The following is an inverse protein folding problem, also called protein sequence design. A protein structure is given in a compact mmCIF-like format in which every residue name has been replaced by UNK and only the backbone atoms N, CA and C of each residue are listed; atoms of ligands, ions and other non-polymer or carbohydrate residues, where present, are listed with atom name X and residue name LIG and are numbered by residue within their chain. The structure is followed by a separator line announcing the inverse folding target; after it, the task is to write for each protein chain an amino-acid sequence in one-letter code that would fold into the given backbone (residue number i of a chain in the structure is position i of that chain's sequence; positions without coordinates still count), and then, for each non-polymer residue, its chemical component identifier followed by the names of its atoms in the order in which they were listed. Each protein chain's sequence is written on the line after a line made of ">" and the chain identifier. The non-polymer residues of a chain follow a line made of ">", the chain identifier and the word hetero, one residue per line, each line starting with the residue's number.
data_IF_237275561209
#
_entry.id   IF_237275561209
#
_cell.length_a   1.000
_cell.length_b   1.000
_cell.length_c   1.000
_cell.angle_alpha   90.00
_cell.angle_beta   90.00
_cell.angle_gamma   90.00
#
_symmetry.space_group_name_H-M   'P 1'
#
loop_
_entity.id
_entity.type
_entity.pdbx_description
1 polymer ?
#
# COMPACT_ATOMS: atom_id res chain seq x y z
N UNK A 1 22.49 -17.08 -14.82
CA UNK A 1 23.17 -15.61 -14.31
C UNK A 1 23.10 -14.93 -14.84
N UNK A 2 22.80 -13.51 -14.80
CA UNK A 2 22.34 -12.23 -15.59
C UNK A 2 22.35 -11.28 -14.42
N UNK A 3 22.48 -9.90 -15.17
CA UNK A 3 22.78 -8.26 -14.69
C UNK A 3 20.70 -8.08 -14.42
N UNK A 4 20.53 -7.82 -13.64
CA UNK A 4 19.07 -7.13 -13.29
C UNK A 4 18.95 -5.72 -12.53
N UNK A 5 18.68 -4.77 -13.28
CA UNK A 5 18.52 -3.34 -12.75
C UNK A 5 17.23 -3.29 -12.23
N UNK A 6 17.04 -2.07 -11.42
CA UNK A 6 15.97 -2.55 -10.59
C UNK A 6 15.86 -0.93 -10.15
N UNK A 7 14.76 0.10 -10.18
CA UNK A 7 14.30 1.28 -10.01
C UNK A 7 13.40 1.10 -9.00
N UNK A 8 13.80 1.76 -7.52
CA UNK A 8 12.88 2.15 -7.11
C UNK A 8 13.41 0.84 -5.46
N UNK A 9 14.21 1.28 -4.37
CA UNK A 9 14.18 0.81 -3.46
C UNK A 9 13.08 0.73 -1.96
N UNK A 10 11.97 1.26 -2.58
CA UNK A 10 10.41 0.53 -2.01
C UNK A 10 10.13 -0.75 -1.70
N UNK A 11 9.20 -1.22 -0.99
CA UNK A 11 8.84 -2.29 -1.01
C UNK A 11 8.47 -3.34 -1.98
N UNK A 12 8.57 -3.44 -2.73
CA UNK A 12 8.27 -3.64 -3.71
C UNK A 12 9.77 -4.19 -4.89
N UNK A 13 10.28 -3.02 -4.66
CA UNK A 13 11.71 -3.83 -5.29
C UNK A 13 12.66 -3.99 -4.32
N UNK A 14 12.71 -3.85 -2.96
CA UNK A 14 13.27 -4.77 -1.96
C UNK A 14 13.31 -5.77 -2.45
N UNK A 15 12.01 -6.82 -2.47
CA UNK A 15 11.32 -8.25 -1.82
C UNK A 15 12.40 -8.79 -3.82
N UNK A 16 11.97 -7.74 -4.61
CA UNK A 16 12.54 -8.60 -6.17
C UNK A 16 14.16 -8.26 -5.96
N UNK A 17 14.62 -7.24 -5.47
CA UNK A 17 16.31 -7.16 -5.18
C UNK A 17 16.64 -8.65 -4.76
N UNK A 18 16.22 -8.82 -3.28
CA UNK A 18 16.52 -9.95 -2.50
C UNK A 18 16.61 -11.61 -2.94
N UNK A 19 14.89 -11.52 -4.07
CA UNK A 19 14.61 -12.53 -4.59
C UNK A 19 15.73 -12.65 -5.83
N UNK A 20 15.89 -12.24 -6.35
CA UNK A 20 16.93 -11.75 -7.45
C UNK A 20 18.28 -12.42 -7.51
N UNK A 21 18.84 -11.74 -6.06
CA UNK A 21 20.73 -12.14 -5.83
C UNK A 21 19.78 -13.70 -5.19
N UNK A 22 19.04 -14.05 -4.09
CA UNK A 22 18.78 -15.14 -3.87
C UNK A 22 18.46 -16.48 -5.12
N UNK A 23 18.34 -15.57 -6.33
CA UNK A 23 18.54 -16.93 -7.72
C UNK A 23 19.61 -16.94 -8.21
N UNK A 24 20.82 -15.88 -7.62
CA UNK A 24 22.12 -16.31 -8.41
C UNK A 24 22.31 -14.78 -9.78
N UNK A 25 21.25 -14.16 -9.37
CA UNK A 25 21.79 -12.70 -10.32
C UNK A 25 22.55 -11.97 -9.92
N UNK A 26 23.25 -10.62 -10.54
CA UNK A 26 23.74 -9.90 -10.20
C UNK A 26 22.65 -8.62 -10.02
N UNK A 27 22.94 -7.71 -8.98
CA UNK A 27 21.55 -6.86 -8.51
C UNK A 27 21.85 -5.54 -8.68
N UNK A 28 21.60 -4.75 -9.35
CA UNK A 28 21.64 -3.54 -8.99
C UNK A 28 20.34 -2.80 -8.54
N UNK A 29 20.07 -1.81 -7.71
CA UNK A 29 19.48 -1.15 -7.35
C UNK A 29 18.96 -0.01 -7.64
N UNK A 30 18.14 1.15 -8.60
CA UNK A 30 18.70 2.85 -8.53
C UNK A 30 17.76 3.63 -7.71
N UNK A 31 17.87 3.97 -6.43
CA UNK A 31 17.34 4.58 -5.59
C UNK A 31 17.16 6.26 -5.77
N UNK A 32 16.27 7.00 -5.74
CA UNK A 32 16.30 8.76 -5.97
C UNK A 32 16.74 9.42 -4.70
N UNK A 33 16.24 8.65 -3.63
CA UNK A 33 16.56 9.22 -2.34
C UNK A 33 18.22 8.60 -1.96
N UNK A 34 18.43 9.84 -1.37
CA UNK A 34 19.43 9.09 -0.41
C UNK A 34 19.72 8.25 0.35
N UNK A 35 18.50 7.73 1.09
CA UNK A 35 18.12 6.51 1.82
C UNK A 35 17.17 5.73 1.51
N UNK A 36 17.09 4.56 1.25
CA UNK A 36 15.66 3.73 1.49
C UNK A 36 14.34 4.06 2.32
N UNK A 37 13.60 3.79 1.89
CA UNK A 37 12.12 4.05 2.88
C UNK A 37 11.23 5.50 2.38
N UNK A 38 11.27 6.08 1.28
CA UNK A 38 10.68 6.82 0.20
C UNK A 38 10.83 8.40 0.48
N UNK A 39 10.05 9.14 0.37
CA UNK A 39 9.73 10.23 0.46
C UNK A 39 10.03 10.55 1.84
N UNK A 40 11.10 11.30 2.76
CA UNK A 40 11.34 11.78 3.63
C UNK A 40 10.13 13.16 4.05
N UNK A 41 9.26 13.61 3.31
CA UNK A 41 8.32 14.33 2.94
C UNK A 41 7.26 13.64 3.89
N UNK A 42 7.21 12.44 3.33
CA UNK A 42 5.62 11.62 3.84
C UNK A 42 6.06 11.15 4.96
N UNK A 43 7.24 10.75 5.09
CA UNK A 43 7.82 9.73 6.66
C UNK A 43 8.11 10.47 7.63
N UNK A 44 7.80 9.67 9.06
CA UNK A 44 7.50 8.19 8.77
C UNK A 44 5.68 8.18 8.97
N UNK A 45 5.70 6.88 8.54
CA UNK A 45 4.45 6.85 8.45
C UNK A 45 3.88 5.34 8.86
N UNK A 46 2.12 5.33 8.99
CA UNK A 46 2.16 3.47 9.58
C UNK A 46 0.71 3.61 8.54
N UNK A 47 0.99 2.28 7.86
CA UNK A 47 0.30 1.63 6.56
C UNK A 47 -0.66 0.41 7.66
N UNK A 48 -1.63 0.60 7.37
CA UNK A 48 -2.55 -0.92 8.05
C UNK A 48 -2.89 -1.38 6.24
N UNK A 49 -2.90 -2.69 6.27
CA UNK A 49 -2.92 -4.10 5.32
C UNK A 49 -3.42 -4.98 6.01
N UNK A 50 -4.38 -5.84 5.31
CA UNK A 50 -5.14 -6.99 5.57
C UNK A 50 -3.88 -8.52 4.96
N UNK A 51 -3.70 -9.30 6.11
CA UNK A 51 -2.29 -9.87 5.46
C UNK A 51 -2.29 -11.68 6.47
N UNK A 52 -2.25 -12.66 6.23
CA UNK A 52 -1.26 -13.93 6.67
C UNK A 52 -0.06 -13.89 6.57
N UNK A 53 0.63 -13.02 7.72
CA UNK A 53 2.36 -12.87 7.50
C UNK A 53 2.51 -14.24 7.37
N UNK A 54 3.00 -15.40 7.68
CA UNK A 54 3.22 -16.85 7.76
C UNK A 54 3.31 -17.10 6.30
N UNK A 55 1.80 -17.19 5.69
CA UNK A 55 1.92 -17.61 4.31
C UNK A 55 2.46 -16.46 3.31
N UNK A 56 2.85 -15.23 3.84
CA UNK A 56 3.09 -14.28 3.01
C UNK A 56 4.58 -14.21 2.78
N UNK A 57 5.33 -14.53 4.04
CA UNK A 57 6.92 -15.04 4.44
C UNK A 57 7.39 -16.07 3.53
N UNK A 58 6.39 -17.21 3.66
CA UNK A 58 6.47 -18.35 2.43
C UNK A 58 6.39 -18.12 1.08
N UNK A 59 5.81 -17.33 0.74
CA UNK A 59 5.52 -17.19 -0.37
C UNK A 59 6.85 -16.13 -1.21
N UNK A 60 6.86 -14.61 -0.15
CA UNK A 60 8.02 -14.07 -1.04
C UNK A 60 9.53 -14.37 -0.25
N UNK A 61 9.61 -15.31 0.84
CA UNK A 61 10.84 -15.55 1.01
C UNK A 61 11.66 -15.13 2.10
N UNK A 62 10.68 -14.39 3.01
CA UNK A 62 11.61 -13.45 4.14
C UNK A 62 10.39 -13.38 4.36
N UNK A 63 10.95 -13.09 6.11
CA UNK A 63 10.34 -13.43 7.21
C UNK A 63 9.60 -11.86 7.58
N UNK A 64 8.38 -12.04 8.12
CA UNK A 64 7.51 -10.74 8.31
C UNK A 64 7.26 -11.09 10.18
N UNK A 65 8.17 -10.10 10.99
CA UNK A 65 7.83 -10.38 12.70
C UNK A 65 7.88 -9.30 12.85
N UNK A 66 7.39 -8.49 14.21
CA UNK A 66 7.23 -7.58 14.77
C UNK A 66 8.90 -7.18 15.35
N UNK A 67 9.23 -5.78 15.26
CA UNK A 67 8.57 -4.26 15.40
C UNK A 67 8.09 -4.34 13.62
N UNK A 68 8.17 -4.98 12.40
CA UNK A 68 8.12 -4.44 10.85
C UNK A 68 7.15 -4.68 10.44
N UNK A 69 6.27 -6.14 11.16
CA UNK A 69 4.45 -6.18 10.88
C UNK A 69 4.05 -6.61 12.55
N UNK A 70 3.04 -6.12 12.56
CA UNK A 70 2.68 -6.05 13.64
C UNK A 70 0.79 -5.85 13.73
N UNK A 71 0.28 -7.40 14.12
CA UNK A 71 -0.86 -7.34 14.45
C UNK A 71 -1.57 -6.22 15.09
N UNK A 72 -2.95 -5.46 14.35
CA UNK A 72 -3.60 -4.14 14.45
C UNK A 72 -4.35 -4.80 15.85
N UNK A 73 -4.56 -3.98 16.36
CA UNK A 73 -5.42 -4.41 17.93
C UNK A 73 -7.03 -4.26 17.59
N UNK A 74 -6.97 -2.75 17.30
CA UNK A 74 -8.54 -2.16 17.10
C UNK A 74 -8.44 -1.72 15.42
N UNK A 75 -9.40 -1.97 15.51
CA UNK A 75 -10.18 -1.08 13.79
C UNK A 75 -10.93 -0.24 14.00
N UNK A 76 -11.29 0.78 14.74
CA UNK A 76 -12.40 1.82 14.56
C UNK A 76 -12.98 2.44 13.16
N UNK A 77 -13.92 2.41 12.83
CA UNK A 77 -14.80 2.48 11.49
C UNK A 77 -15.56 3.80 12.31
N UNK A 78 -15.68 5.26 11.19
CA UNK A 78 -16.64 6.49 12.12
C UNK A 78 -17.44 6.39 10.32
N UNK A 79 -18.75 6.42 10.57
CA UNK A 79 -19.42 6.27 9.72
C UNK A 79 -20.07 8.00 9.45
N UNK A 80 -19.86 8.83 9.05
CA UNK A 80 -20.84 10.45 9.37
C UNK A 80 -21.05 10.16 10.80
N UNK A 81 -20.22 10.26 11.73
CA UNK A 81 -19.47 10.36 13.42
C UNK A 81 -20.21 9.04 13.83
N UNK A 82 -20.70 8.48 13.68
CA UNK A 82 -20.94 6.77 13.95
C UNK A 82 -19.86 5.99 14.19
N UNK A 83 -19.40 5.82 15.54
CA UNK A 83 -18.39 4.83 15.60
C UNK A 83 -18.71 3.33 15.54
N UNK A 84 -17.95 2.38 14.80
CA UNK A 84 -18.26 0.95 15.15
C UNK A 84 -16.43 0.29 15.05
N UNK A 85 -16.87 -0.30 16.02
CA UNK A 85 -15.38 -1.11 16.98
C UNK A 85 -15.23 -2.58 16.68
N UNK A 86 -14.44 -3.10 15.69
CA UNK A 86 -13.60 -4.11 15.49
C UNK A 86 -12.85 -4.53 15.70
N UNK A 87 -12.01 -5.74 16.41
CA UNK A 87 -11.09 -6.47 16.69
C UNK A 87 -10.49 -6.29 15.42
N UNK A 88 -9.20 -5.69 15.47
CA UNK A 88 -8.37 -6.36 14.22
C UNK A 88 -7.76 -7.43 13.79
N UNK A 89 -8.02 -8.47 14.03
CA UNK A 89 -8.33 -9.93 13.90
C UNK A 89 -9.45 -10.02 12.97
N UNK A 90 -10.64 -9.32 12.68
CA UNK A 90 -11.61 -9.89 11.99
C UNK A 90 -11.58 -9.47 10.70
N UNK A 91 -10.47 -8.63 10.33
CA UNK A 91 -10.11 -7.68 9.08
C UNK A 91 -8.73 -8.87 8.77
N UNK A 92 -7.80 -9.20 9.79
CA UNK A 92 -6.47 -9.74 9.46
C UNK A 92 -5.45 -8.29 9.11
N UNK A 93 -6.02 -7.62 9.70
CA UNK A 93 -4.85 -6.57 9.73
C UNK A 93 -3.81 -6.18 10.54
N UNK A 94 -2.75 -5.89 9.66
CA UNK A 94 -1.49 -5.49 10.31
C UNK A 94 -1.13 -4.40 9.88
N UNK A 95 -0.64 -4.03 11.27
CA UNK A 95 -0.23 -2.38 11.63
C UNK A 95 1.78 -2.40 10.22
N UNK A 96 2.02 -1.47 9.53
CA UNK A 96 3.38 -1.67 9.34
C UNK A 96 4.01 -0.23 9.42
N UNK A 97 5.15 0.25 10.19
CA UNK A 97 6.33 1.42 9.98
C UNK A 97 6.69 1.74 8.83
N UNK A 98 6.56 2.58 7.42
CA UNK A 98 7.16 3.21 6.55
C UNK A 98 8.35 3.78 6.99
N UNK A 99 9.61 3.73 5.90
CA UNK A 99 10.22 5.06 6.44
C UNK A 99 11.78 4.42 6.87
N UNK A 100 12.65 5.14 7.31
CA UNK A 100 14.11 4.84 7.53
C UNK A 100 14.38 4.64 8.77
N UNK A 101 13.30 4.85 10.00
CA UNK A 101 13.90 4.30 11.27
C UNK A 101 13.65 2.96 11.22
N UNK A 102 14.73 2.67 12.27
CA UNK A 102 15.13 1.24 12.30
C UNK A 102 13.60 0.07 12.93
N UNK A 103 13.03 0.52 13.15
CA UNK A 103 11.55 -0.37 13.13
C UNK A 103 10.56 -0.31 11.92
N UNK A 104 10.91 0.38 10.98
CA UNK A 104 10.53 0.62 9.96
C UNK A 104 10.34 -1.23 8.89
N UNK A 105 9.84 -1.56 8.37
CA UNK A 105 9.63 -1.94 7.11
C UNK A 105 10.43 -2.31 6.09
N UNK A 106 11.00 -1.02 5.69
CA UNK A 106 11.55 -0.60 4.26
C UNK A 106 13.11 -0.45 5.16
N UNK A 107 13.41 -0.23 6.41
CA UNK A 107 14.89 -0.61 6.66
C UNK A 107 15.27 -2.01 6.62
N UNK A 108 14.29 -2.67 7.18
CA UNK A 108 14.57 -4.25 7.50
C UNK A 108 14.69 -4.62 5.58
N UNK A 109 14.04 -4.61 5.22
CA UNK A 109 14.39 -5.17 3.97
C UNK A 109 15.12 -4.77 3.18
N UNK A 110 15.59 -3.28 3.35
CA UNK A 110 17.09 -2.45 2.89
C UNK A 110 17.94 -3.38 3.79
N UNK A 111 18.31 -3.93 4.59
CA UNK A 111 19.61 -3.95 5.21
C UNK A 111 19.30 -5.85 5.12
N UNK A 112 18.03 -6.40 4.84
CA UNK A 112 18.19 -7.49 4.23
C UNK A 112 18.74 -8.02 2.66
N UNK A 113 18.57 -6.94 2.01
CA UNK A 113 19.19 -6.42 0.63
C UNK A 113 20.64 -6.60 0.46
N UNK A 114 21.76 -5.54 1.40
CA UNK A 114 22.93 -5.55 1.61
C UNK A 114 23.19 -7.03 1.60
N UNK A 115 22.56 -7.61 2.98
CA UNK A 115 23.64 -8.76 3.44
C UNK A 115 22.97 -9.82 2.22
N UNK A 116 22.22 -9.90 1.42
CA UNK A 116 22.42 -10.92 0.17
C UNK A 116 23.32 -10.14 -0.87
N UNK A 117 24.24 -9.04 -0.74
CA UNK A 117 24.90 -9.00 -1.75
C UNK A 117 24.20 -7.54 -2.94
N UNK A 118 23.12 -7.28 -2.74
CA UNK A 118 22.40 -6.18 -3.50
C UNK A 118 23.16 -4.70 -3.54
N UNK A 119 23.54 -4.07 -4.48
CA UNK A 119 24.05 -2.85 -4.92
C UNK A 119 23.27 -1.99 -5.14
N UNK A 120 23.27 -0.77 -4.39
CA UNK A 120 22.85 0.66 -4.32
C UNK A 120 23.65 1.33 -5.11
N UNK A 121 22.89 2.00 -5.46
CA UNK A 121 23.04 3.77 -6.48
C UNK A 121 21.93 4.73 -5.79
N UNK A 122 22.33 5.54 -5.02
CA UNK A 122 21.52 6.44 -4.23
C UNK A 122 21.47 7.83 -5.23
N UNK A 123 20.48 8.63 -5.04
CA UNK A 123 20.41 10.01 -5.87
C UNK A 123 20.28 9.49 -7.28
N UNK A 124 20.12 8.50 -8.21
CA UNK A 124 19.67 7.91 -9.22
C UNK A 124 18.35 8.38 -9.48
N UNK A 125 18.11 9.26 -10.32
CA UNK A 125 16.53 9.43 -10.94
C UNK A 125 16.58 8.58 -12.47
N UNK A 126 15.37 8.21 -12.54
CA UNK A 126 15.11 7.29 -13.84
C UNK A 126 14.03 7.25 -14.33
N UNK A 127 13.49 8.06 -14.34
CA UNK A 127 11.64 8.64 -14.31
C UNK A 127 10.99 9.65 -15.46
N UNK A 128 12.65 9.39 -16.51
CA UNK A 128 11.51 9.68 -17.95
C UNK A 128 11.37 8.90 -18.67
N UNK A 129 10.57 8.90 -19.72
CA UNK A 129 10.25 8.05 -20.98
C UNK A 129 11.96 7.62 -21.54
N UNK A 130 12.83 8.15 -21.71
CA UNK A 130 14.23 7.84 -22.35
C UNK A 130 15.16 7.04 -21.50
N UNK A 131 14.77 7.73 -20.07
CA UNK A 131 15.43 6.77 -18.67
C UNK A 131 15.59 5.23 -18.99
N UNK A 132 13.92 5.25 -18.79
CA UNK A 132 13.06 3.56 -18.76
C UNK A 132 13.75 2.94 -20.34
N UNK A 133 13.65 4.02 -21.19
CA UNK A 133 13.91 2.87 -22.28
C UNK A 133 15.28 2.25 -22.08
N UNK A 134 15.98 3.38 -21.98
CA UNK A 134 17.62 3.21 -22.01
C UNK A 134 17.90 1.81 -21.43
N UNK A 135 17.53 1.50 -20.45
CA UNK A 135 17.40 0.29 -19.24
C UNK A 135 17.62 -0.49 -19.73
N UNK A 136 18.44 -1.70 -19.40
CA UNK A 136 18.43 -3.36 -19.84
C UNK A 136 17.43 -3.60 -19.90
N UNK A 137 16.82 -4.84 -21.21
CA UNK A 137 15.66 -5.90 -21.04
C UNK A 137 15.55 -6.20 -19.60
N UNK A 138 14.40 -6.52 -19.44
CA UNK A 138 13.77 -7.10 -18.19
C UNK A 138 14.23 -6.24 -17.02
N UNK A 139 14.27 -4.84 -16.73
CA UNK A 139 14.72 -4.27 -15.80
C UNK A 139 13.29 -4.30 -15.14
N UNK A 140 13.52 -4.11 -13.55
CA UNK A 140 12.64 -4.05 -13.20
C UNK A 140 11.64 -2.69 -12.25
N UNK A 141 10.92 -2.42 -12.85
CA UNK A 141 10.40 -0.56 -12.19
C UNK A 141 9.85 -0.95 -11.08
N UNK A 142 9.88 -0.35 -10.33
CA UNK A 142 9.31 -0.27 -8.68
C UNK A 142 8.65 1.12 -8.59
N UNK A 143 8.83 1.92 -8.53
CA UNK A 143 9.01 3.13 -7.96
C UNK A 143 7.80 3.56 -7.45
N UNK A 144 7.11 2.73 -6.96
CA UNK A 144 5.60 3.55 -6.30
C UNK A 144 4.78 3.93 -6.69
N UNK A 145 4.05 5.31 -6.52
CA UNK A 145 3.18 6.37 -7.13
C UNK A 145 3.79 7.56 -6.94
N UNK A 146 4.97 7.52 -7.64
CA UNK A 146 5.47 8.61 -8.44
C UNK A 146 4.83 9.00 -9.94
N UNK A 147 4.24 10.24 -9.78
CA UNK A 147 3.53 10.45 -11.01
C UNK A 147 4.11 10.53 -12.52
N UNK A 148 5.55 10.91 -12.51
CA UNK A 148 6.56 10.54 -13.06
C UNK A 148 6.85 8.97 -13.87
N UNK A 149 6.56 8.19 -13.46
CA UNK A 149 6.28 7.13 -13.71
C UNK A 149 5.62 6.45 -14.39
N UNK A 150 4.35 6.74 -13.76
CA UNK A 150 3.52 6.46 -14.57
C UNK A 150 2.41 7.29 -16.07
N UNK A 151 3.36 8.79 -16.05
CA UNK A 151 3.74 9.33 -17.67
C UNK A 151 4.24 8.32 -18.04
N UNK A 152 5.79 8.19 -17.89
CA UNK A 152 7.10 7.97 -18.89
C UNK A 152 6.19 6.49 -19.01
N UNK A 153 5.47 5.18 -18.42
CA UNK A 153 4.84 3.90 -18.51
C UNK A 153 3.68 3.87 -19.45
N UNK A 154 2.84 5.45 -19.80
CA UNK A 154 1.88 5.82 -19.82
C UNK A 154 0.58 5.02 -19.25
N UNK A 155 0.87 5.09 -17.56
CA UNK A 155 0.11 4.05 -17.15
C UNK A 155 -0.51 4.66 -16.37
N UNK A 156 -2.36 4.49 -16.17
CA UNK A 156 -3.62 4.98 -15.50
C UNK A 156 -3.31 5.46 -14.18
N UNK A 157 -3.74 6.38 -14.23
CA UNK A 157 -3.77 6.85 -12.71
C UNK A 157 -4.82 8.04 -12.41
N UNK A 158 -5.04 8.36 -10.99
CA UNK A 158 -6.39 9.36 -10.70
C UNK A 158 -5.14 10.59 -9.79
N UNK A 159 -4.81 11.65 -9.41
CA UNK A 159 -4.54 12.73 -9.02
C UNK A 159 -5.25 12.71 -7.54
N UNK A 160 -4.87 12.92 -6.55
CA UNK A 160 -5.24 13.03 -5.72
C UNK A 160 -4.33 13.95 -4.78
N UNK A 161 -5.15 15.13 -3.56
CA UNK A 161 -4.89 16.13 -2.96
C UNK A 161 -5.40 15.85 -1.49
N UNK A 162 -4.61 16.34 -0.80
CA UNK A 162 -5.20 16.39 0.60
C UNK A 162 -4.13 16.50 1.88
N UNK A 163 -4.22 15.96 2.83
CA UNK A 163 -3.21 16.23 3.77
C UNK A 163 -2.74 15.27 4.34
N UNK A 164 -1.36 15.16 5.00
CA UNK A 164 -0.71 14.20 5.93
C UNK A 164 -0.81 15.25 7.26
N UNK A 165 -0.78 14.42 8.47
CA UNK A 165 -0.71 14.69 9.45
C UNK A 165 0.32 13.60 9.89
N UNK A 166 1.28 14.31 11.29
CA UNK A 166 2.67 13.32 11.85
C UNK A 166 2.40 13.95 13.04
N UNK A 167 2.52 13.06 14.38
CA UNK A 167 3.03 13.38 15.70
C UNK A 167 3.20 11.81 16.14
N UNK A 168 3.92 12.47 17.19
CA UNK A 168 4.43 10.81 17.99
C UNK A 168 3.23 10.47 19.16
N UNK A 169 3.11 9.28 19.50
CA UNK A 169 1.56 8.96 19.99
C UNK A 169 1.91 8.03 20.32
N UNK A 170 2.09 7.37 21.49
CA UNK A 170 2.22 6.06 22.47
C UNK A 170 0.93 5.21 22.39
N UNK A 171 0.45 4.22 22.02
CA UNK A 171 -0.53 3.34 22.48
C UNK A 171 -0.10 2.15 21.61
N UNK A 172 -1.51 1.23 22.07
CA UNK A 172 -1.72 -0.04 21.23
C UNK A 172 -2.31 0.02 19.61
N UNK A 173 -0.97 -0.74 18.47
CA UNK A 173 -1.76 -0.25 17.17
C UNK A 173 -3.18 -0.63 16.89
N UNK A 174 -3.56 0.52 16.12
CA UNK A 174 -4.87 0.56 15.62
C UNK A 174 -5.12 1.71 14.52
N UNK A 175 -6.53 1.49 13.74
CA UNK A 175 -6.24 2.07 12.73
C UNK A 175 -7.49 2.72 13.03
N UNK A 176 -8.05 3.92 12.43
CA UNK A 176 -8.94 4.70 12.58
C UNK A 176 -9.32 5.26 11.03
N UNK A 177 -10.62 4.76 10.34
CA UNK A 177 -11.06 4.90 9.29
C UNK A 177 -12.43 5.79 9.57
N UNK A 178 -12.45 7.00 8.38
CA UNK A 178 -13.11 7.96 8.68
C UNK A 178 -14.14 7.76 7.32
N UNK A 179 -15.44 7.71 6.91
CA UNK A 179 -16.28 7.61 5.54
C UNK A 179 -17.31 9.06 6.50
N UNK A 180 -16.90 9.81 5.46
CA UNK A 180 -18.12 10.70 5.41
C UNK A 180 -18.25 11.99 4.47
N UNK A 181 -18.57 13.06 4.80
CA UNK A 181 -19.02 14.27 3.51
C UNK A 181 -17.82 15.00 2.72
N UNK A 182 -16.52 14.83 3.73
CA UNK A 182 -15.04 15.74 3.40
C UNK A 182 -15.28 14.79 2.07
N UNK A 183 -14.61 13.63 1.64
CA UNK A 183 -14.11 13.08 1.00
C UNK A 183 -14.53 11.87 -0.05
N UNK A 184 -14.69 11.45 -0.60
CA UNK A 184 -15.21 10.67 -1.71
C UNK A 184 -14.10 9.04 -1.12
N UNK A 185 -12.65 9.49 -1.44
CA UNK A 185 -12.02 8.18 -0.20
C UNK A 185 -12.75 8.69 0.97
N UNK A 186 -12.01 7.58 1.58
CA UNK A 186 -11.95 7.31 3.21
C UNK A 186 -10.66 7.58 3.51
N UNK A 187 -10.38 8.35 4.68
CA UNK A 187 -9.61 9.57 5.64
C UNK A 187 -9.30 8.38 6.84
N UNK A 188 -7.55 8.19 6.92
CA UNK A 188 -7.48 7.08 7.75
C UNK A 188 -6.40 7.76 9.06
N UNK A 189 -5.91 7.30 10.00
CA UNK A 189 -5.26 7.51 11.27
C UNK A 189 -5.19 6.06 11.66
N UNK A 190 -3.69 6.01 11.32
CA UNK A 190 -3.17 4.80 12.09
C UNK A 190 -1.63 4.89 12.96
N UNK A 191 -1.23 4.07 14.15
CA UNK A 191 -0.65 4.45 14.89
C UNK A 191 0.39 3.04 15.40
N UNK A 192 1.89 3.09 15.33
CA UNK A 192 2.80 2.25 15.41
C UNK A 192 4.02 2.86 16.31
N UNK A 193 4.59 1.60 17.03
CA UNK A 193 6.05 2.29 17.67
C UNK A 193 6.48 3.51 17.29
N UNK A 194 5.76 4.48 18.79
CA UNK A 194 5.80 5.54 18.95
C UNK A 194 5.17 6.73 17.29
N UNK A 195 4.67 6.58 16.89
CA UNK A 195 4.09 7.31 15.88
C UNK A 195 2.48 7.50 15.44
N UNK A 196 2.19 8.43 15.08
CA UNK A 196 0.52 8.89 14.71
C UNK A 196 0.71 9.38 13.05
N UNK A 197 0.01 8.29 12.15
CA UNK A 197 0.48 9.51 10.77
C UNK A 197 -1.48 9.28 10.41
N UNK A 198 -1.64 10.12 9.53
CA UNK A 198 -3.07 10.45 9.25
C UNK A 198 -2.78 10.97 7.74
N UNK A 199 -3.96 10.55 7.11
CA UNK A 199 -4.00 10.83 5.65
C UNK A 199 -5.64 10.92 5.49
N UNK A 200 -5.58 11.94 4.64
CA UNK A 200 -7.07 12.42 4.32
C UNK A 200 -6.34 13.06 2.65
N UNK A 201 -7.45 12.64 1.91
CA UNK A 201 -7.72 13.13 0.57
C UNK A 201 -8.67 12.68 -0.67
N UNK A 202 -8.97 13.59 -2.06
CA UNK A 202 -9.89 13.64 -2.34
C UNK A 202 -9.30 13.53 -3.59
N UNK A 203 -9.92 13.81 -5.05
CA UNK A 203 -9.89 13.49 -6.41
C UNK A 203 -9.63 15.20 -7.06
N UNK A 204 -10.14 16.42 -5.94
CA UNK A 204 -10.44 17.60 -5.56
C UNK A 204 -9.14 18.16 -4.62
N UNK A 205 -9.36 19.77 -4.47
CA UNK A 205 -8.24 20.26 -3.34
C UNK A 205 -9.54 19.75 -2.16
N UNK A 206 -8.71 19.19 -1.08
CA UNK A 206 -9.50 19.34 0.81
C UNK A 206 -9.03 20.65 1.24
N UNK A 207 -10.18 21.22 1.23
CA UNK A 207 -10.00 22.89 2.27
C UNK A 207 -9.40 22.80 3.62
N UNK A 208 -8.34 23.66 4.26
CA UNK A 208 -8.28 23.70 5.36
C UNK A 208 -8.98 23.39 6.30
N UNK A 209 -10.25 24.47 6.31
CA UNK A 209 -11.42 23.97 6.96
C UNK A 209 -11.84 22.63 7.31
N UNK A 210 -11.61 21.75 6.51
CA UNK A 210 -12.07 20.12 6.15
C UNK A 210 -11.09 19.65 7.16
N UNK A 211 -9.57 19.98 6.70
CA UNK A 211 -8.71 19.35 7.39
C UNK A 211 -8.70 19.35 9.09
N UNK A 212 -8.75 20.67 9.37
CA UNK A 212 -9.55 21.54 10.58
C UNK A 212 -10.20 20.55 11.37
N UNK A 213 -11.38 20.93 10.51
CA UNK A 213 -12.66 19.99 11.39
C UNK A 213 -12.39 18.04 11.45
N UNK A 214 -11.42 17.74 10.48
CA UNK A 214 -10.81 16.07 10.88
C UNK A 214 -9.78 16.29 12.13
N UNK A 215 -9.05 17.27 12.29
CA UNK A 215 -8.44 17.26 13.13
C UNK A 215 -8.86 17.35 14.71
N UNK A 216 -9.67 17.99 14.37
CA UNK A 216 -10.29 18.59 15.71
C UNK A 216 -11.25 17.39 16.26
N UNK A 217 -11.56 16.33 15.16
CA UNK A 217 -12.20 15.68 15.68
C UNK A 217 -11.03 14.14 16.25
N UNK A 218 -10.44 13.82 15.67
CA UNK A 218 -9.03 13.14 15.97
C UNK A 218 -8.56 13.67 17.32
N UNK A 219 -8.70 15.04 17.63
CA UNK A 219 -8.56 14.84 19.11
C UNK A 219 -9.16 14.95 20.40
N UNK A 220 -10.82 15.24 19.82
CA UNK A 220 -11.14 15.22 20.79
C UNK A 220 -11.94 13.83 20.97
N UNK A 221 -12.21 13.07 19.83
CA UNK A 221 -12.49 11.27 20.18
C UNK A 221 -11.60 10.51 20.27
N UNK A 222 -10.61 10.53 19.63
CA UNK A 222 -9.22 9.55 20.23
C UNK A 222 -8.25 10.23 20.87
N UNK A 223 -8.35 11.48 21.23
CA UNK A 223 -7.02 12.28 21.82
C UNK A 223 -5.44 12.14 20.91
N UNK A 224 -5.83 12.15 19.60
CA UNK A 224 -4.50 12.29 18.64
C UNK A 224 -4.42 13.60 18.31
N UNK A 225 -3.39 14.25 18.89
CA UNK A 225 -3.07 15.78 18.78
C UNK A 225 -1.84 15.58 17.38
N UNK A 226 -1.86 16.58 16.69
CA UNK A 226 -1.21 16.63 15.54
C UNK A 226 -0.14 17.41 15.31
N UNK A 227 1.15 17.68 15.56
CA UNK A 227 1.79 18.53 15.62
C UNK A 227 2.14 19.66 14.55
N UNK A 228 1.70 18.60 13.33
CA UNK A 228 1.70 19.58 11.33
C UNK A 228 0.86 18.65 10.66
N UNK A 229 0.22 19.63 10.13
CA UNK A 229 -0.26 19.36 8.55
C UNK A 229 0.46 19.49 7.69
N UNK A 230 0.47 18.20 6.71
CA UNK A 230 1.64 18.42 5.20
C UNK A 230 0.43 18.46 4.22
N UNK A 231 0.36 19.51 3.36
CA UNK A 231 -0.10 19.51 2.08
C UNK A 231 0.17 18.01 1.21
N UNK A 232 -0.51 17.45 0.79
CA UNK A 232 -0.06 16.10 -0.03
C UNK A 232 -0.79 16.30 -1.15
N UNK A 233 -0.17 16.26 -2.27
CA UNK A 233 -0.60 16.01 -3.64
C UNK A 233 0.29 14.26 -4.31
N UNK A 234 -0.20 13.37 -5.02
CA UNK A 234 -0.15 11.93 -4.86
C UNK A 234 -1.39 11.37 -6.24
N UNK A 235 -0.98 10.51 -6.45
CA UNK A 235 -1.21 9.42 -7.33
C UNK A 235 -2.06 7.94 -6.43
N UNK A 236 -3.00 7.53 -7.51
CA UNK A 236 -4.01 6.33 -6.73
C UNK A 236 -3.63 5.59 -8.10
N UNK A 237 -3.42 4.84 -8.43
CA UNK A 237 -2.96 3.96 -9.31
C UNK A 237 -4.15 3.22 -9.78
N UNK A 238 -5.45 3.06 -9.17
CA UNK A 238 -6.86 2.19 -9.97
C UNK A 238 -7.53 3.09 -10.55
N UNK A 239 -7.44 3.31 -11.24
CA UNK A 239 -8.06 4.54 -11.86
C UNK A 239 -9.34 3.42 -13.44
N UNK A 240 -8.52 2.81 -13.90
CA UNK A 240 -9.18 1.54 -14.30
C UNK A 240 -9.22 0.15 -14.11
N UNK A 241 -10.28 -0.85 -14.18
CA UNK A 241 -10.37 -2.43 -14.40
C UNK A 241 -9.00 -2.77 -14.80
N UNK A 242 -8.22 -2.28 -15.27
CA UNK A 242 -7.01 -2.87 -16.34
C UNK A 242 -5.97 -1.63 -15.77
N UNK A 243 -5.70 -1.87 -14.53
CA UNK A 243 -4.74 -1.12 -14.13
C UNK A 243 -3.20 -1.92 -13.88
N UNK A 244 -4.39 -3.28 -13.05
CA UNK A 244 -2.99 -4.11 -13.00
C UNK A 244 -2.49 -4.93 -14.27
N UNK A 245 -0.90 -5.04 -14.35
CA UNK A 245 0.04 -4.91 -15.32
C UNK A 245 1.27 -5.60 -14.45
N UNK A 246 2.10 -6.49 -15.07
CA UNK A 246 3.06 -6.92 -15.17
C UNK A 246 4.46 -6.63 -15.73
N UNK A 247 4.05 -6.17 -17.18
CA UNK A 247 4.89 -6.10 -18.31
C UNK A 247 4.24 -4.76 -19.18
N UNK A 248 5.28 -3.55 -19.05
CA UNK A 248 5.16 -2.77 -20.20
C UNK A 248 6.30 -2.58 -21.16
N UNK A 249 6.06 -2.87 -22.72
CA UNK A 249 7.03 -3.60 -22.88
C UNK A 249 8.25 -4.68 -22.85
N UNK A 250 9.30 -4.23 -22.66
CA UNK A 250 10.32 -5.23 -22.28
C UNK A 250 10.70 -4.69 -20.45
N UNK A 251 9.98 -4.04 -19.86
CA UNK A 251 10.22 -3.95 -18.80
C UNK A 251 9.28 -5.06 -17.97
N UNK A 252 9.54 -4.79 -16.50
CA UNK A 252 8.61 -5.78 -15.77
C UNK A 252 8.44 -4.87 -14.32
N UNK A 253 6.94 -4.31 -14.20
CA UNK A 253 6.32 -3.15 -13.75
C UNK A 253 5.94 -4.19 -11.97
N UNK A 254 6.47 -3.51 -11.15
CA UNK A 254 6.46 -3.90 -9.55
C UNK A 254 5.16 -2.76 -8.91
N UNK A 255 5.01 -3.63 -7.44
CA UNK A 255 4.33 -2.49 -6.63
C UNK A 255 2.76 -1.81 -7.18
N UNK A 256 2.40 -0.49 -6.55
CA UNK A 256 1.32 0.16 -7.20
C UNK A 256 2.00 0.35 -8.10
N UNK A 257 2.79 0.65 -8.80
CA UNK A 257 3.03 1.36 -10.41
C UNK A 257 2.45 0.00 -11.26
N UNK A 258 2.41 -1.27 -10.84
CA UNK A 258 1.96 -2.27 -11.45
C UNK A 258 0.14 -2.41 -11.34
N UNK A 259 -0.33 -1.42 -10.31
CA UNK A 259 -1.96 -1.42 -10.05
C UNK A 259 -1.98 -2.26 -9.06
N UNK A 260 -1.34 -2.58 -8.56
CA UNK A 260 -1.18 -3.83 -7.38
C UNK A 260 -1.27 -2.97 -6.06
N UNK A 261 -2.73 -2.45 -6.32
CA UNK A 261 -3.07 -1.30 -4.76
C UNK A 261 -4.41 -1.79 -4.41
N UNK A 262 -4.92 -2.16 -3.48
CA UNK A 262 -6.39 -2.04 -3.42
C UNK A 262 -7.44 -1.01 -3.90
N UNK A 263 -8.79 -1.21 -4.68
CA UNK A 263 -9.33 -0.12 -5.12
C UNK A 263 -10.18 0.92 -4.36
N UNK A 264 -10.46 -0.07 -2.94
CA UNK A 264 -11.33 0.69 -2.01
C UNK A 264 -10.60 0.88 -1.47
N UNK A 265 -9.95 0.17 -0.09
CA UNK A 265 -9.46 0.71 0.81
C UNK A 265 -7.57 1.34 0.49
N UNK A 266 -7.26 0.94 -0.94
CA UNK A 266 -6.10 1.46 -1.03
C UNK A 266 -4.78 0.61 -0.37
N UNK A 267 -5.12 -0.09 0.19
CA UNK A 267 -4.25 -0.97 1.15
C UNK A 267 -2.94 -1.46 -0.44
N UNK A 268 -1.79 -0.86 -0.28
CA UNK A 268 -0.90 -1.59 -0.65
C UNK A 268 0.59 -2.29 -0.63
N UNK A 269 0.64 -2.46 0.94
CA UNK A 269 2.33 -2.73 1.43
C UNK A 269 1.93 -4.23 1.08
N UNK A 270 0.99 -5.21 1.44
CA UNK A 270 0.84 -6.94 1.30
C UNK A 270 1.05 -6.97 -0.35
N UNK A 271 0.21 -6.34 -1.12
CA UNK A 271 0.66 -6.04 -2.62
C UNK A 271 1.76 -5.98 -3.22
N UNK A 272 2.71 -4.61 -3.01
CA UNK A 272 3.80 -4.65 -3.03
C UNK A 272 4.52 -5.61 -3.21
N UNK A 273 5.08 -6.50 -1.70
CA UNK A 273 5.68 -7.40 -1.04
C UNK A 273 5.48 -8.40 -2.29
N UNK A 274 4.18 -9.03 -2.49
CA UNK A 274 4.07 -10.27 -3.39
C UNK A 274 4.37 -9.77 -5.10
N UNK A 275 3.88 -8.61 -5.71
CA UNK A 275 4.37 -7.88 -6.72
C UNK A 275 5.93 -7.92 -6.98
N UNK A 276 6.52 -7.45 -5.57
CA UNK A 276 7.80 -7.74 -5.83
C UNK A 276 8.60 -9.39 -6.09
N UNK A 277 7.99 -10.20 -5.23
CA UNK A 277 8.41 -11.78 -5.39
C UNK A 277 8.03 -12.02 -7.17
N UNK A 278 6.57 -11.38 -7.47
CA UNK A 278 6.15 -11.96 -8.50
C UNK A 278 7.32 -11.42 -9.99
N UNK A 279 7.46 -9.99 -10.13
CA UNK A 279 8.54 -9.74 -10.53
C UNK A 279 9.87 -10.01 -10.66
N UNK A 280 10.89 -10.79 -9.76
CA UNK A 280 11.62 -11.16 -9.34
C UNK A 280 11.55 -12.12 -10.37
N UNK A 281 10.52 -13.52 -10.21
CA UNK A 281 10.02 -14.65 -10.74
C UNK A 281 9.94 -14.38 -12.53
N UNK A 282 9.44 -13.35 -12.57
CA UNK A 282 9.43 -13.04 -14.05
C UNK A 282 10.74 -12.98 -14.91
N UNK A 283 12.03 -12.89 -14.41
CA UNK A 283 13.24 -12.63 -14.40
C UNK A 283 13.67 -14.05 -15.16
N UNK A 284 12.88 -15.09 -14.63
CA UNK A 284 13.92 -16.18 -14.94
C UNK A 284 12.75 -17.25 -15.72
N UNK A 285 11.25 -17.05 -15.07
CA UNK A 285 9.82 -17.79 -15.87
C UNK A 285 9.00 -16.62 -15.55
N UNK A 286 9.10 -15.85 -16.95
CA UNK A 286 8.09 -15.19 -17.46
C UNK A 286 6.44 -15.45 -17.22
N UNK A 287 6.12 -16.78 -17.73
CA UNK A 287 5.10 -17.68 -18.46
C UNK A 287 4.46 -17.40 -16.38
N UNK A 288 4.95 -18.50 -15.92
CA UNK A 288 4.94 -18.88 -14.44
C UNK A 288 4.53 -17.22 -13.29
N UNK A 289 5.06 -16.64 -13.80
CA UNK A 289 5.09 -15.10 -12.96
C UNK A 289 3.72 -14.38 -13.47
N UNK A 290 3.37 -14.71 -14.69
CA UNK A 290 2.31 -14.02 -15.16
C UNK A 290 1.11 -14.81 -14.87
N UNK A 291 1.39 -15.79 -15.02
CA UNK A 291 -0.34 -16.60 -14.23
C UNK A 291 -0.77 -16.43 -13.07
N UNK A 292 0.72 -16.48 -12.54
CA UNK A 292 0.32 -16.19 -10.73
C UNK A 292 -0.24 -14.34 -10.86
N UNK A 293 0.25 -13.50 -11.27
CA UNK A 293 0.02 -12.09 -11.74
C UNK A 293 -1.65 -12.06 -11.68
N UNK A 294 -1.84 -12.85 -12.95
CA UNK A 294 -2.98 -12.69 -13.50
C UNK A 294 -3.94 -13.21 -12.05
N UNK A 295 -3.82 -14.04 -11.38
CA UNK A 295 -4.74 -14.78 -10.15
C UNK A 295 -5.02 -13.42 -9.32
N UNK A 296 -3.69 -13.22 -9.08
CA UNK A 296 -3.67 -12.02 -8.15
C UNK A 296 -4.37 -10.70 -8.25
N UNK A 297 -4.45 -10.03 -9.77
CA UNK A 297 -4.79 -9.27 -10.16
C UNK A 297 -6.15 -9.23 -10.04
N UNK A 298 -6.76 -10.54 -10.25
CA UNK A 298 -8.25 -10.43 -10.29
C UNK A 298 -9.04 -9.83 -9.21
N UNK A 299 -8.23 -9.93 -8.02
CA UNK A 299 -9.09 -9.55 -6.68
C UNK A 299 -9.10 -7.78 -6.94
N UNK A 300 -8.23 -7.41 -7.46
CA UNK A 300 -8.14 -5.48 -7.93
C UNK A 300 -9.49 -5.44 -9.06
N UNK A 301 -9.35 -5.71 -9.73
CA UNK A 301 -10.41 -6.28 -10.85
C UNK A 301 -12.16 -6.08 -10.42
N UNK A 302 -11.81 -7.27 -9.57
CA UNK A 302 -13.58 -7.06 -8.91
C UNK A 302 -13.42 -5.84 -7.56
N UNK A 303 -12.49 -5.37 -6.61
CA UNK A 303 -12.71 -4.41 -5.57
C UNK A 303 -12.17 -3.37 -6.67
N UNK A 304 -12.00 -3.11 -7.59
CA UNK A 304 -12.63 -2.09 -8.75
C UNK A 304 -13.92 -1.17 -9.12
N UNK A 305 -14.96 -2.37 -9.56
CA UNK A 305 -16.20 -2.80 -9.89
C UNK A 305 -16.85 -1.87 -8.43
N UNK A 306 -16.63 -2.89 -7.45
CA UNK A 306 -16.79 -2.43 -6.01
C UNK A 306 -17.19 -0.86 -5.77
N UNK A 307 -16.09 -0.79 -6.12
CA UNK A 307 -15.15 0.74 -5.78
C UNK A 307 -15.98 1.62 -6.70
N UNK A 308 -15.96 1.49 -7.84
CA UNK A 308 -16.97 2.09 -9.04
C UNK A 308 -17.80 2.22 -8.69
N UNK A 309 -19.14 1.61 -8.40
CA UNK A 309 -20.30 1.53 -8.09
C UNK A 309 -20.53 2.52 -6.85
N UNK A 310 -19.73 1.80 -5.72
CA UNK A 310 -19.85 2.41 -4.63
C UNK A 310 -19.59 4.53 -4.91
N UNK A 311 -19.00 4.96 -5.18
CA UNK A 311 -18.39 6.13 -5.44
C UNK A 311 -19.65 7.00 -6.37
N UNK A 312 -20.82 5.92 -7.24
CA UNK A 312 -21.37 6.75 -7.82
C UNK A 312 -22.89 7.14 -6.76
N UNK A 313 -22.84 6.16 -5.76
CA UNK A 313 -23.97 6.56 -4.90
C UNK A 313 -23.72 7.81 -4.17
N UNK A 314 -25.11 8.14 -4.09
CA UNK A 314 -25.50 9.76 -3.63
C UNK A 314 -25.11 9.44 -2.13
N UNK A 315 -24.47 10.69 -1.40
CA UNK A 315 -24.36 10.59 0.06
C UNK A 315 -25.55 10.33 1.12
N UNK A 316 -26.63 10.22 0.26
CA UNK A 316 -27.93 10.01 1.44
C UNK A 316 -28.11 8.84 1.19
N UNK A 317 -27.73 7.90 0.06
CA UNK A 317 -27.61 6.62 0.26
C UNK A 317 -26.47 5.64 0.50
N UNK A 318 -25.57 6.93 0.22
CA UNK A 318 -23.73 5.80 1.49
C UNK A 318 -24.02 5.32 2.44
N UNK A 319 -24.33 7.15 3.14
CA UNK A 319 -24.93 7.15 4.68
C UNK A 319 -25.60 5.58 5.39
N UNK A 320 -26.82 5.51 5.08
CA UNK A 320 -27.54 4.15 5.68
C UNK A 320 -27.05 3.33 5.03
N UNK A 321 -26.30 2.79 3.93
CA UNK A 321 -26.09 1.46 3.59
C UNK A 321 -24.51 1.26 4.64
N UNK A 322 -24.01 2.40 4.46
CA UNK A 322 -22.46 1.83 5.20
C UNK A 322 -23.02 1.11 6.82
N UNK A 323 -24.04 2.41 7.40
CA UNK A 323 -24.09 1.96 9.18
C UNK A 323 -25.06 0.94 9.17
N UNK A 324 -25.76 0.56 8.15
CA UNK A 324 -26.42 -0.98 8.11
C UNK A 324 -25.30 -1.55 7.87
N UNK A 325 -24.58 -2.10 6.76
CA UNK A 325 -23.59 -2.69 6.84
C UNK A 325 -22.51 -3.30 7.82
N UNK A 326 -21.74 -1.88 8.31
CA UNK A 326 -21.28 -1.97 9.42
C UNK A 326 -22.04 -2.38 10.50
N UNK A 327 -23.05 -1.90 10.74
CA UNK A 327 -23.67 -2.03 12.27
C UNK A 327 -24.38 -3.71 12.30
N UNK A 328 -24.80 -4.28 10.96
CA UNK A 328 -24.62 -5.94 10.59
C UNK A 328 -23.29 -6.78 11.07
N UNK A 329 -22.44 -6.14 10.41
CA UNK A 329 -21.12 -6.61 11.23
C UNK A 329 -20.51 -7.05 12.06
N UNK A 330 -20.87 -5.67 13.01
CA UNK A 330 -20.53 -5.49 14.41
C UNK A 330 -21.69 -6.80 14.98
N UNK A 331 -23.13 -6.80 14.83
CA UNK A 331 -24.20 -7.57 15.40
C UNK A 331 -24.14 -8.89 15.10
N UNK A 332 -23.42 -9.06 14.40
CA UNK A 332 -24.07 -10.41 13.37
C UNK A 332 -22.61 -11.41 12.49
N UNK A 333 -21.23 -11.39 13.60
CA UNK A 333 -20.46 -11.14 12.77
C UNK A 333 -19.81 -12.81 12.37
N UNK A 334 -20.61 -13.76 12.98
CA UNK A 334 -21.46 -15.32 12.12
C UNK A 334 -21.61 -15.09 10.97
N UNK A 335 -22.06 -14.08 10.16
CA UNK A 335 -23.07 -13.88 8.86
C UNK A 335 -22.19 -13.70 8.50
N UNK A 336 -21.19 -12.62 8.51
CA UNK A 336 -20.84 -12.08 7.65
C UNK A 336 -19.42 -11.89 7.33
N UNK A 337 -18.91 -12.72 8.69
CA UNK A 337 -17.46 -13.50 8.56
C UNK A 337 -16.95 -13.92 7.52
N UNK A 338 -17.90 -15.05 7.24
CA UNK A 338 -17.76 -16.26 5.97
C UNK A 338 -17.25 -15.63 4.84
N UNK A 339 -18.50 -14.35 4.52
CA UNK A 339 -18.27 -14.10 3.16
C UNK A 339 -17.16 -12.66 3.11
N UNK A 340 -16.22 -11.59 4.35
CA UNK A 340 -15.07 -11.51 4.15
C UNK A 340 -14.19 -12.48 3.88
N UNK A 341 -14.06 -13.79 4.75
CA UNK A 341 -13.16 -14.60 4.24
C UNK A 341 -13.10 -15.06 3.41
N UNK A 342 -13.96 -15.15 2.28
CA UNK A 342 -14.40 -15.52 1.00
C UNK A 342 -13.79 -14.49 0.43
N UNK A 343 -13.78 -13.19 0.54
CA UNK A 343 -13.24 -12.28 -0.39
C UNK A 343 -12.24 -12.23 -0.10
N UNK A 344 -11.88 -12.51 1.45
CA UNK A 344 -10.31 -12.01 1.71
C UNK A 344 -9.47 -12.92 1.19
N UNK A 345 -9.93 -14.48 0.38
CA UNK A 345 -8.82 -15.20 0.06
C UNK A 345 -8.44 -15.00 -1.36
N UNK A 346 -8.75 -14.26 -1.99
CA UNK A 346 -8.78 -14.01 -3.30
C UNK A 346 -7.48 -12.75 -3.02
N UNK A 347 -7.00 -12.83 -1.62
CA UNK A 347 -6.34 -11.36 -1.50
C UNK A 347 -4.86 -11.92 -1.45
N UNK A 348 -3.77 -11.46 -2.57
CA UNK A 348 -2.16 -11.88 -2.15
C UNK A 348 -2.00 -12.06 -0.76
N UNK A 349 -1.43 -13.67 -0.35
CA UNK A 349 -0.99 -13.83 1.08
C UNK A 349 -2.12 -14.50 1.38
N UNK A 350 -3.57 -14.74 1.37
CA UNK A 350 -4.25 -15.54 1.57
C UNK A 350 -4.39 -16.80 0.60
N UNK A 351 -4.48 -16.87 -0.50
CA UNK A 351 -4.46 -18.02 -1.57
C UNK A 351 -3.47 -18.92 -0.86
N UNK A 352 -3.92 -20.55 -1.84
CA UNK A 352 -2.96 -21.23 -2.08
C UNK A 352 -1.80 -21.30 -3.20
N UNK A 353 -0.64 -20.90 -2.66
CA UNK A 353 0.17 -20.70 -3.30
C UNK A 353 0.70 -22.40 -4.14
#
# INVERSE_FOLDING_TARGET
>A
MSEVTIVGAGLAGLVAAINCRRAGHGVRVLERFERAGGDPYIRPAVDVTPMEPEKLARFIGIDLEPPYVVPTEEFVIYVYGKPFHFPGTYFYLHSVERGSRSTSIDSYLYQTALDCGVEFEHGAFCDSQEDIANLPPNSIIATGLHVESFLALRRPYINVYGYIGKTRFEGKPRILGFFDRYTRYYNYCANLNGVAFALGFDRGPVSESLRDEWDRQLREWEGVEFEEWLPHEGVVATRTIDAPCLFVGNKIIAGTLAGMQDPFFLFGVQSSLVSGKLAAMAVDDMERAWRLFRRFASYYKYGWMYKWFFDRQPHFLRNPGLRLGFGLYVKRPDIVRPLLDQALKSLPGFGRY
#
